data_IF_016780373614
#
_entry.id   IF_016780373614
#
_cell.length_a   1.000
_cell.length_b   1.000
_cell.length_c   1.000
_cell.angle_alpha   90.00
_cell.angle_beta   90.00
_cell.angle_gamma   90.00
#
_symmetry.space_group_name_H-M   'P 1'
#
loop_
_entity.id
_entity.type
_entity.pdbx_description
1 polymer ?
#
# COMPACT_ATOMS: atom_id res chain seq x y z
N UNK A 1 -15.78 6.76 12.62
CA UNK A 1 -14.89 6.21 12.00
C UNK A 1 -13.20 7.00 12.03
N UNK A 2 -12.60 6.70 12.40
CA UNK A 2 -11.08 7.52 13.01
C UNK A 2 -10.63 8.20 10.98
N UNK A 3 -10.45 9.30 11.13
CA UNK A 3 -10.11 9.50 9.88
C UNK A 3 -8.57 10.09 10.27
N UNK A 4 -7.72 9.72 9.19
CA UNK A 4 -6.41 10.35 9.08
C UNK A 4 -6.08 11.34 8.36
N UNK A 5 -5.30 12.39 8.92
CA UNK A 5 -4.82 13.54 7.93
C UNK A 5 -4.55 13.39 6.74
N UNK A 6 -4.73 14.37 5.83
CA UNK A 6 -4.33 14.43 4.16
C UNK A 6 -2.92 13.71 4.37
N UNK A 7 -1.92 14.40 4.74
CA UNK A 7 -0.58 14.10 5.31
C UNK A 7 -0.55 12.78 5.14
N UNK A 8 -0.79 12.24 6.52
CA UNK A 8 -0.67 11.07 7.01
C UNK A 8 -1.01 9.31 5.93
N UNK A 9 -2.29 10.03 5.45
CA UNK A 9 -2.76 9.62 4.13
C UNK A 9 -2.54 9.17 2.48
N UNK A 10 -1.44 10.42 2.51
CA UNK A 10 0.05 10.23 1.55
C UNK A 10 0.71 9.36 1.37
N UNK A 11 1.21 9.87 2.77
CA UNK A 11 2.24 8.72 3.36
C UNK A 11 2.21 7.55 3.25
N UNK A 12 1.02 7.13 3.90
CA UNK A 12 0.44 6.03 3.68
C UNK A 12 -0.10 5.21 2.42
N UNK A 13 -0.27 6.35 1.40
CA UNK A 13 -0.55 5.86 0.08
C UNK A 13 1.14 5.22 -0.80
N UNK A 14 1.86 6.38 -0.05
CA UNK A 14 3.26 5.98 -0.57
C UNK A 14 4.08 5.36 -0.30
N UNK A 15 3.75 4.64 1.10
CA UNK A 15 4.31 3.48 1.56
C UNK A 15 3.56 2.18 1.14
N UNK A 16 2.60 2.06 0.70
CA UNK A 16 1.61 0.87 -0.09
C UNK A 16 2.51 1.00 -1.57
N UNK A 17 2.44 1.65 -2.34
CA UNK A 17 2.86 1.67 -3.32
C UNK A 17 4.37 1.48 -3.35
N UNK A 18 5.39 2.27 -2.58
CA UNK A 18 6.58 1.44 -2.68
C UNK A 18 6.63 0.14 -1.88
N UNK A 19 5.89 -0.45 -1.24
CA UNK A 19 5.89 -1.84 -0.69
C UNK A 19 5.67 -2.98 -2.28
N UNK A 20 4.79 -2.82 -2.89
CA UNK A 20 4.48 -3.21 -3.81
C UNK A 20 5.22 -2.95 -5.17
N UNK A 21 6.27 -2.20 -5.60
CA UNK A 21 7.31 -1.61 -6.14
C UNK A 21 8.94 -2.49 -5.66
N UNK A 22 8.98 -2.51 -4.26
CA UNK A 22 9.86 -3.20 -4.06
C UNK A 22 9.41 -5.01 -4.32
N UNK A 23 8.65 -5.12 -4.08
CA UNK A 23 8.41 -6.58 -4.10
C UNK A 23 7.93 -7.61 -5.34
N UNK A 24 7.86 -6.29 -6.65
CA UNK A 24 7.59 -6.93 -7.73
C UNK A 24 9.28 -6.58 -8.20
N UNK A 25 10.04 -5.76 -7.63
CA UNK A 25 11.56 -6.45 -8.07
C UNK A 25 12.12 -7.13 -7.25
N UNK A 26 12.11 -7.70 -6.35
CA UNK A 26 12.57 -8.81 -5.43
C UNK A 26 12.13 -10.13 -6.43
N UNK A 27 10.92 -10.07 -6.58
CA UNK A 27 10.15 -11.22 -7.27
C UNK A 27 11.10 -11.65 -8.60
N UNK A 28 11.55 -10.67 -8.92
CA UNK A 28 12.22 -10.57 -10.54
C UNK A 28 13.54 -11.37 -10.04
N UNK A 29 14.22 -10.65 -9.17
CA UNK A 29 15.72 -11.25 -8.65
C UNK A 29 15.72 -12.47 -7.95
N UNK A 30 14.96 -12.78 -6.83
CA UNK A 30 15.06 -13.83 -6.07
C UNK A 30 13.93 -14.71 -6.36
N UNK A 31 13.61 -16.11 -6.60
CA UNK A 31 12.05 -16.95 -6.37
C UNK A 31 11.90 -17.01 -4.89
N UNK A 32 11.17 -15.92 -4.79
CA UNK A 32 10.13 -16.11 -3.74
C UNK A 32 9.27 -17.33 -3.73
N UNK A 33 8.64 -17.74 -2.47
CA UNK A 33 7.90 -19.09 -2.67
C UNK A 33 6.27 -17.94 -2.88
N UNK A 34 5.44 -18.60 -3.43
CA UNK A 34 4.08 -17.96 -3.44
C UNK A 34 3.25 -17.25 -2.55
N UNK A 35 3.54 -18.04 -1.50
CA UNK A 35 2.56 -17.16 0.02
C UNK A 35 3.51 -16.02 0.03
N UNK A 36 4.44 -16.06 -0.03
CA UNK A 36 5.61 -14.65 0.40
C UNK A 36 5.23 -13.62 -0.54
N UNK A 37 5.24 -13.72 -1.94
CA UNK A 37 4.96 -12.59 -2.92
C UNK A 37 3.31 -12.22 -2.88
N UNK A 38 2.17 -13.46 -2.44
CA UNK A 38 1.11 -13.26 -2.32
C UNK A 38 0.95 -12.24 -1.00
N UNK A 39 2.08 -12.40 0.00
CA UNK A 39 1.56 -11.71 1.42
C UNK A 39 2.46 -9.90 1.46
N UNK A 40 3.18 -10.63 0.36
CA UNK A 40 3.78 -8.71 -0.24
C UNK A 40 2.85 -7.83 -0.77
N UNK A 41 2.21 -8.42 -1.97
CA UNK A 41 1.80 -7.75 -2.59
C UNK A 41 0.17 -7.63 -1.76
N UNK A 42 -0.42 -8.05 -0.50
CA UNK A 42 -1.73 -8.31 -0.23
C UNK A 42 -1.57 -7.00 1.16
N UNK A 43 -0.02 -7.02 1.50
CA UNK A 43 0.69 -6.03 3.01
C UNK A 43 0.53 -4.51 1.94
N UNK A 44 1.30 -4.39 0.75
CA UNK A 44 0.77 -3.43 -0.32
C UNK A 44 -0.69 -2.78 -0.47
N UNK A 45 -1.57 -3.45 -1.19
CA UNK A 45 -2.84 -3.57 -1.07
C UNK A 45 -3.73 -2.98 0.18
N UNK A 46 -3.31 -3.56 1.26
CA UNK A 46 -3.84 -3.58 2.51
C UNK A 46 -4.05 -2.33 3.09
N UNK A 47 -2.02 -1.80 2.83
CA UNK A 47 -2.25 -0.45 3.41
C UNK A 47 -2.59 1.04 1.99
N UNK A 48 -2.65 0.52 0.78
CA UNK A 48 -3.59 1.31 -0.12
C UNK A 48 -4.69 1.50 0.49
N UNK A 49 -5.74 0.48 0.88
CA UNK A 49 -7.09 0.48 1.11
C UNK A 49 -7.15 0.99 2.19
N UNK A 50 -6.39 0.72 3.28
CA UNK A 50 -6.23 1.49 4.21
C UNK A 50 -6.28 3.16 4.00
N UNK A 51 -5.14 3.38 3.71
CA UNK A 51 -4.80 5.09 2.81
C UNK A 51 -5.98 5.43 2.18
N UNK A 52 -6.79 4.72 1.34
CA UNK A 52 -8.10 5.46 0.98
C UNK A 52 -9.25 5.23 2.03
N UNK A 53 -9.36 4.30 2.36
CA UNK A 53 -11.08 3.99 3.14
C UNK A 53 -10.63 5.26 4.63
N UNK A 54 -9.48 5.73 5.56
CA UNK A 54 -9.07 6.19 6.23
C UNK A 54 -8.62 7.73 5.94
N UNK A 55 -8.45 8.08 4.90
CA UNK A 55 -7.81 9.43 4.39
C UNK A 55 -8.93 10.29 3.90
N UNK A 56 -8.57 11.19 4.57
CA UNK A 56 -9.77 12.49 3.90
C UNK A 56 -9.03 12.93 2.79
N UNK A 57 -9.69 12.65 2.23
CA UNK A 57 -9.30 12.87 0.61
C UNK A 57 -10.57 13.98 0.67
N UNK A 58 -10.31 15.29 0.22
CA UNK A 58 -11.24 16.08 0.00
C UNK A 58 -12.28 15.74 -1.41
N UNK A 59 -12.96 15.07 -1.45
CA UNK A 59 -13.71 15.12 -3.23
C UNK A 59 -14.15 16.31 -3.45
N UNK A 60 -13.38 16.55 -4.34
CA UNK A 60 -13.81 17.66 -5.48
C UNK A 60 -14.70 17.37 -6.04
N UNK A 61 -16.39 18.03 -5.60
CA UNK A 61 -17.93 18.22 -6.23
C UNK A 61 -17.60 18.19 -7.31
#
# INVERSE_FOLDING_TARGET
MMKITKRKALILLAMGMFVIAISQVLSYYIVLPDLMKGSFIGIGLGLLLLATVLGTFRTVK
#
